data_IF_785478227058
#
_entry.id   IF_785478227058
#
_cell.length_a   1.000
_cell.length_b   1.000
_cell.length_c   1.000
_cell.angle_alpha   90.00
_cell.angle_beta   90.00
_cell.angle_gamma   90.00
#
_symmetry.space_group_name_H-M   'P 1'
#
loop_
_entity.id
_entity.type
_entity.pdbx_description
1 polymer ?
#
# COMPACT_ATOMS: atom_id res chain seq x y z
N UNK A 1 34.20 -6.20 -12.34
CA UNK A 1 34.37 -6.24 -13.61
C UNK A 1 32.50 -5.39 -14.05
N UNK A 2 32.46 -4.30 -14.41
CA UNK A 2 31.21 -3.09 -14.64
C UNK A 2 30.40 -4.39 -16.38
N UNK A 3 29.52 -5.00 -16.00
CA UNK A 3 29.10 -5.72 -17.62
C UNK A 3 28.52 -4.72 -17.96
N UNK A 4 28.91 -3.85 -19.75
CA UNK A 4 28.44 -3.05 -20.21
C UNK A 4 26.71 -3.98 -20.72
N UNK A 5 26.39 -4.60 -20.33
CA UNK A 5 24.64 -5.03 -20.84
C UNK A 5 23.97 -4.57 -19.37
N UNK A 6 24.33 -4.00 -18.55
CA UNK A 6 23.34 -3.49 -17.40
C UNK A 6 22.80 -1.94 -17.37
N UNK A 7 23.43 -1.01 -18.37
CA UNK A 7 22.67 0.10 -18.75
C UNK A 7 21.38 -0.15 -19.47
N UNK A 8 22.18 -0.83 -20.61
CA UNK A 8 20.35 -1.17 -21.11
C UNK A 8 19.43 -1.98 -20.86
N UNK A 9 19.98 -3.17 -19.03
CA UNK A 9 18.80 -3.81 -18.48
C UNK A 9 18.12 -2.95 -17.73
N UNK A 10 19.03 -1.36 -16.79
CA UNK A 10 17.86 -0.56 -16.17
C UNK A 10 16.95 0.50 -16.90
N UNK A 11 17.11 0.59 -18.35
CA UNK A 11 16.14 1.34 -18.75
C UNK A 11 15.36 0.66 -19.96
N UNK A 12 15.11 -0.74 -20.31
CA UNK A 12 14.32 -1.98 -20.71
C UNK A 12 13.36 -2.62 -19.61
N UNK A 13 14.13 -2.87 -18.28
CA UNK A 13 13.44 -3.38 -17.52
C UNK A 13 13.12 -2.67 -16.15
N UNK A 14 14.22 -2.05 -15.56
CA UNK A 14 13.52 -1.57 -14.38
C UNK A 14 12.82 -0.41 -14.15
N UNK A 15 13.10 0.64 -15.39
CA UNK A 15 12.32 1.72 -15.67
C UNK A 15 11.02 1.96 -15.83
N UNK A 16 10.81 0.24 -16.80
CA UNK A 16 9.28 0.54 -16.93
C UNK A 16 8.41 -0.46 -15.88
N UNK A 17 9.19 -1.42 -15.11
CA UNK A 17 8.41 -1.76 -14.04
C UNK A 17 8.34 -0.78 -12.90
N UNK A 18 9.55 0.04 -12.49
CA UNK A 18 8.96 1.34 -11.33
C UNK A 18 7.86 2.55 -12.15
N UNK A 19 8.35 2.40 -13.20
CA UNK A 19 6.97 3.63 -13.36
C UNK A 19 5.37 2.76 -13.19
N UNK A 20 5.49 1.57 -13.37
CA UNK A 20 4.19 0.62 -13.06
C UNK A 20 4.15 1.41 -11.50
N UNK A 21 4.84 0.49 -10.16
CA UNK A 21 5.21 0.50 -9.09
C UNK A 21 4.76 1.77 -8.63
N UNK A 22 5.23 2.97 -9.49
CA UNK A 22 4.71 4.78 -9.16
C UNK A 22 3.41 4.84 -9.19
N UNK A 23 2.45 4.30 -10.39
CA UNK A 23 1.30 4.69 -11.32
C UNK A 23 0.52 3.84 -9.80
N UNK A 24 0.76 2.35 -9.19
CA UNK A 24 0.41 1.93 -8.58
C UNK A 24 -0.05 2.68 -6.66
N UNK A 25 1.13 2.97 -6.25
CA UNK A 25 1.45 4.23 -5.27
C UNK A 25 0.64 5.26 -5.41
N UNK A 26 0.43 5.83 -6.30
CA UNK A 26 -0.26 6.83 -6.91
C UNK A 26 -1.62 6.89 -6.80
N UNK A 27 -2.53 5.85 -7.54
CA UNK A 27 -3.43 5.24 -7.33
C UNK A 27 -4.19 5.19 -5.99
N UNK A 28 -3.29 4.76 -5.50
CA UNK A 28 -3.07 3.91 -3.93
C UNK A 28 -3.79 5.24 -2.81
N UNK A 29 -3.18 6.85 -3.25
CA UNK A 29 -3.06 7.51 -2.27
C UNK A 29 -3.49 8.45 -2.75
N UNK A 30 -4.20 8.61 -4.19
CA UNK A 30 -4.72 10.09 -4.49
C UNK A 30 -5.71 10.04 -4.10
N UNK A 31 -6.69 8.90 -3.89
CA UNK A 31 -8.14 9.16 -2.81
C UNK A 31 -8.11 9.92 -1.91
N UNK A 32 -6.99 10.28 -1.35
CA UNK A 32 -6.78 11.33 -0.20
C UNK A 32 -6.69 12.77 -0.68
N UNK A 33 -6.56 13.07 -1.17
CA UNK A 33 -6.59 14.60 -2.32
C UNK A 33 -8.23 14.22 -3.11
N UNK A 34 -8.28 13.62 -4.29
CA UNK A 34 -9.70 13.43 -4.71
C UNK A 34 -11.03 13.07 -3.91
N UNK A 35 -10.78 12.61 -3.03
CA UNK A 35 -11.93 11.68 -2.30
C UNK A 35 -13.09 13.27 -1.34
N UNK A 36 -12.55 14.16 -0.96
CA UNK A 36 -12.96 15.32 -0.60
C UNK A 36 -13.78 16.00 -1.83
N UNK A 37 -13.51 16.15 -3.02
CA UNK A 37 -13.93 16.66 -3.74
C UNK A 37 -15.04 15.71 -4.26
N UNK A 38 -14.81 14.26 -4.56
CA UNK A 38 -15.74 13.51 -5.24
C UNK A 38 -17.46 13.76 -3.57
N UNK A 39 -16.77 13.85 -2.76
CA UNK A 39 -17.98 13.73 -1.89
C UNK A 39 -18.96 14.71 -1.83
N UNK A 40 -18.05 16.22 -2.02
CA UNK A 40 -18.80 17.25 -2.18
C UNK A 40 -19.99 17.75 -3.98
N UNK A 41 -19.01 16.88 -4.59
CA UNK A 41 -19.42 16.95 -6.43
C UNK A 41 -21.05 15.95 -5.85
N UNK A 42 -20.77 14.52 -5.54
CA UNK A 42 -21.84 13.60 -5.66
C UNK A 42 -22.63 13.33 -4.21
N UNK A 43 -22.40 14.39 -3.27
CA UNK A 43 -22.78 14.86 -2.34
C UNK A 43 -22.96 12.96 -1.45
N UNK A 44 -21.44 12.68 -1.53
CA UNK A 44 -21.55 11.44 -0.53
C UNK A 44 -21.25 11.38 0.81
N UNK A 45 -21.54 10.34 1.62
CA UNK A 45 -21.48 10.23 3.19
C UNK A 45 -20.25 9.69 3.15
N UNK A 46 -19.46 9.86 4.63
CA UNK A 46 -18.53 9.00 4.80
C UNK A 46 -18.59 7.84 4.78
N UNK A 47 -19.84 7.18 4.59
CA UNK A 47 -19.82 5.70 4.58
C UNK A 47 -19.31 5.07 3.31
N UNK A 48 -20.41 6.17 2.19
CA UNK A 48 -20.12 5.25 0.51
C UNK A 48 -18.80 6.04 0.06
N UNK A 49 -18.46 7.22 1.08
CA UNK A 49 -16.71 7.25 0.42
C UNK A 49 -15.77 6.40 1.04
N UNK A 50 -15.88 5.65 2.28
CA UNK A 50 -15.19 4.47 2.93
C UNK A 50 -15.32 3.23 2.03
N UNK A 51 -16.73 2.92 1.79
CA UNK A 51 -16.85 1.82 0.47
C UNK A 51 -16.45 1.77 -0.60
N UNK A 52 -16.21 3.37 -1.42
CA UNK A 52 -15.66 3.51 -2.52
C UNK A 52 -14.36 3.32 -2.67
N UNK A 53 -13.27 3.77 -1.59
CA UNK A 53 -12.04 3.91 -1.33
C UNK A 53 -11.75 2.45 -0.98
N UNK A 54 -12.75 1.57 -0.64
CA UNK A 54 -11.99 0.05 -0.03
C UNK A 54 -12.36 -0.50 -1.29
N UNK A 55 -13.21 -0.23 -2.26
CA UNK A 55 -12.97 -1.02 -3.29
C UNK A 55 -11.52 -1.62 -4.03
N UNK A 56 -10.91 -0.69 -4.48
CA UNK A 56 -9.15 -0.54 -4.39
C UNK A 56 -8.56 -1.88 -3.86
N UNK A 57 -8.72 -1.49 -2.44
CA UNK A 57 -8.27 -2.90 -1.67
C UNK A 57 -8.22 -4.29 -1.76
N UNK A 58 -9.92 -4.40 -1.88
CA UNK A 58 -10.41 -5.66 -1.85
C UNK A 58 -10.27 -6.67 -3.15
N UNK A 59 -10.04 -5.98 -4.47
CA UNK A 59 -9.92 -5.92 -5.07
C UNK A 59 -8.08 -6.66 -5.43
N UNK A 60 -7.59 -5.83 -5.19
CA UNK A 60 -6.09 -5.85 -4.77
C UNK A 60 -5.79 -7.07 -3.93
N UNK A 61 -6.33 -7.18 -2.92
CA UNK A 61 -6.05 -8.71 -2.40
C UNK A 61 -6.26 -9.63 -2.77
N UNK A 62 -7.80 -9.72 -3.13
CA UNK A 62 -8.12 -10.88 -3.61
C UNK A 62 -7.30 -11.37 -4.59
N UNK A 63 -6.99 -10.76 -5.62
CA UNK A 63 -5.83 -10.70 -6.78
C UNK A 63 -4.61 -11.41 -6.35
N UNK A 64 -4.09 -10.89 -5.39
CA UNK A 64 -3.15 -11.82 -4.69
C UNK A 64 -2.86 -13.28 -4.54
N UNK A 65 -4.02 -13.43 -4.57
CA UNK A 65 -4.02 -15.27 -4.18
C UNK A 65 -3.65 -15.86 -5.52
N UNK A 66 -4.18 -15.30 -6.81
CA UNK A 66 -4.09 -16.37 -8.50
C UNK A 66 -2.67 -15.56 -8.88
N UNK A 67 -2.23 -14.26 -7.99
CA UNK A 67 -1.21 -13.24 -8.81
C UNK A 67 0.07 -14.28 -8.73
N UNK A 68 0.69 -14.81 -8.06
CA UNK A 68 1.46 -15.97 -8.12
C UNK A 68 1.73 -17.09 -9.45
N UNK A 69 0.28 -17.57 -9.36
CA UNK A 69 0.21 -18.66 -10.73
C UNK A 69 0.40 -18.15 -11.88
N UNK A 70 0.12 -16.75 -11.96
CA UNK A 70 0.04 -16.09 -13.10
C UNK A 70 1.21 -15.42 -13.78
N UNK A 71 2.00 -15.22 -12.73
CA UNK A 71 3.26 -14.75 -12.39
C UNK A 71 4.23 -15.77 -13.40
N UNK A 72 3.98 -16.93 -12.42
CA UNK A 72 4.74 -18.28 -12.56
C UNK A 72 4.75 -18.98 -14.20
N UNK A 73 3.18 -19.00 -14.57
CA UNK A 73 2.70 -19.43 -16.07
C UNK A 73 2.97 -18.51 -17.37
N UNK A 74 3.33 -17.27 -17.33
CA UNK A 74 2.91 -16.07 -18.15
C UNK A 74 4.22 -15.57 -18.02
N UNK A 75 5.10 -15.53 -16.88
CA UNK A 75 6.02 -14.38 -16.72
C UNK A 75 5.25 -13.00 -15.99
N UNK A 76 6.53 -12.25 -15.72
CA UNK A 76 6.40 -10.61 -15.16
C UNK A 76 5.63 -9.61 -16.13
N UNK A 77 6.57 -9.83 -17.29
CA UNK A 77 6.13 -8.81 -18.57
C UNK A 77 4.39 -8.80 -18.71
N UNK A 78 4.13 -10.38 -19.07
CA UNK A 78 2.83 -10.50 -19.76
C UNK A 78 1.62 -10.08 -18.75
N UNK A 79 2.13 -10.24 -17.63
CA UNK A 79 1.14 -10.21 -16.12
C UNK A 79 0.79 -8.73 -15.99
N UNK A 80 2.18 -8.16 -15.76
CA UNK A 80 1.99 -7.35 -15.40
C UNK A 80 1.23 -6.20 -16.59
N UNK A 81 1.95 -5.84 -17.77
CA UNK A 81 1.16 -5.20 -19.10
C UNK A 81 -0.16 -5.66 -18.88
N UNK A 82 -0.51 -6.67 -19.01
CA UNK A 82 -2.30 -6.94 -18.96
C UNK A 82 -2.81 -6.71 -17.74
N UNK A 83 -2.71 -6.34 -16.81
CA UNK A 83 -3.04 -6.11 -15.58
C UNK A 83 -3.25 -4.85 -15.87
N UNK A 84 -2.18 -4.04 -16.25
CA UNK A 84 -1.62 -2.42 -15.82
C UNK A 84 -3.03 -2.02 -17.25
N UNK A 85 -3.57 -2.82 -18.01
CA UNK A 85 -4.55 -2.21 -19.01
C UNK A 85 -5.95 -2.26 -18.73
N UNK A 86 -6.12 -3.27 -17.65
CA UNK A 86 -7.06 -3.47 -16.48
C UNK A 86 -7.54 -2.14 -15.53
N UNK A 87 -5.87 -2.22 -15.17
CA UNK A 87 -6.40 -0.67 -14.54
C UNK A 87 -6.34 0.58 -15.27
N UNK A 88 -5.87 0.87 -16.44
CA UNK A 88 -6.01 1.66 -17.20
C UNK A 88 -7.91 1.86 -17.89
N UNK A 89 -8.16 0.72 -18.62
CA UNK A 89 -9.53 0.58 -18.25
C UNK A 89 -10.12 1.32 -16.94
N UNK A 90 -10.02 0.49 -15.67
CA UNK A 90 -10.71 1.20 -14.84
C UNK A 90 -10.45 2.25 -14.21
N UNK A 91 -9.33 3.31 -14.44
CA UNK A 91 -9.44 4.51 -14.66
C UNK A 91 -10.41 5.55 -15.44
N UNK A 92 -10.60 4.87 -16.74
CA UNK A 92 -11.84 4.93 -17.68
C UNK A 92 -12.81 5.30 -17.14
N UNK A 93 -13.40 4.06 -16.61
CA UNK A 93 -14.67 3.70 -16.02
C UNK A 93 -14.43 4.16 -14.62
N UNK A 94 -13.97 5.00 -13.85
CA UNK A 94 -13.91 5.99 -12.75
C UNK A 94 -14.01 7.62 -13.32
N UNK A 95 -13.49 7.46 -14.45
CA UNK A 95 -13.28 9.33 -14.73
C UNK A 95 -14.50 9.34 -15.45
N UNK A 96 -15.58 8.44 -16.15
CA UNK A 96 -16.46 8.65 -16.54
C UNK A 96 -17.48 7.73 -16.41
N UNK A 97 -17.91 8.24 -14.82
CA UNK A 97 -18.78 7.37 -13.77
C UNK A 97 -19.43 8.73 -13.55
N UNK A 98 -20.64 8.54 -12.63
CA UNK A 98 -21.39 9.59 -12.41
C UNK A 98 -21.92 8.84 -10.74
N UNK A 99 -22.27 7.33 -10.77
CA UNK A 99 -22.94 6.72 -9.91
C UNK A 99 -22.09 6.30 -9.12
N UNK A 100 -22.28 5.73 -8.06
CA UNK A 100 -21.59 5.49 -6.44
C UNK A 100 -20.58 3.65 -7.24
N UNK A 101 -22.14 3.43 -8.06
CA UNK A 101 -21.44 1.76 -8.64
C UNK A 101 -19.86 2.00 -9.34
N UNK A 102 -20.37 2.59 -10.46
CA UNK A 102 -19.26 2.84 -11.64
C UNK A 102 -18.10 3.03 -10.92
N UNK A 103 -18.45 4.47 -9.74
CA UNK A 103 -17.10 4.85 -9.21
C UNK A 103 -16.08 3.55 -9.19
N UNK A 104 -17.29 2.96 -7.56
CA UNK A 104 -16.40 1.61 -7.04
C UNK A 104 -15.92 0.58 -8.06
N UNK A 105 -16.24 0.42 -8.96
CA UNK A 105 -16.14 -0.48 -10.37
C UNK A 105 -14.97 -0.03 -11.08
N UNK A 106 -14.36 1.24 -10.70
CA UNK A 106 -13.48 1.72 -11.46
C UNK A 106 -12.43 1.42 -10.22
N UNK A 107 -12.54 1.79 -9.47
CA UNK A 107 -11.82 1.40 -8.01
C UNK A 107 -11.05 -0.09 -7.98
N UNK A 108 -11.96 -0.97 -7.88
CA UNK A 108 -11.68 -2.00 -8.23
C UNK A 108 -11.17 -2.49 -9.26
N UNK A 109 -11.33 -2.40 -10.38
CA UNK A 109 -10.56 -2.41 -11.41
C UNK A 109 -8.87 -2.22 -11.25
N UNK A 110 -8.87 -0.57 -10.91
CA UNK A 110 -7.41 -0.01 -10.72
C UNK A 110 -6.88 -0.91 -9.80
N UNK A 111 -7.75 -0.89 -8.44
CA UNK A 111 -7.12 -2.03 -7.80
C UNK A 111 -6.40 -3.42 -8.60
N UNK A 112 -7.41 -4.33 -8.88
CA UNK A 112 -7.10 -5.47 -9.18
C UNK A 112 -5.65 -5.17 -10.36
N UNK A 113 -5.95 -4.25 -11.27
CA UNK A 113 -4.73 -3.74 -12.38
C UNK A 113 -3.19 -3.84 -12.00
N UNK A 114 -3.30 -3.17 -10.74
CA UNK A 114 -1.67 -2.48 -10.34
C UNK A 114 -1.21 -3.42 -9.23
N UNK A 115 -1.99 -4.61 -8.88
CA UNK A 115 -1.86 -5.74 -7.70
C UNK A 115 -0.82 -6.17 -7.95
N UNK A 116 0.05 -6.41 -9.61
CA UNK A 116 1.01 -7.51 -9.94
C UNK A 116 2.24 -6.54 -10.25
N UNK A 117 2.15 -5.01 -9.53
CA UNK A 117 3.38 -4.17 -10.15
C UNK A 117 4.92 -4.42 -9.22
N UNK A 118 4.49 -4.94 -7.88
CA UNK A 118 5.59 -4.99 -7.27
C UNK A 118 6.21 -6.60 -7.22
N UNK A 119 4.90 -7.38 -6.96
CA UNK A 119 5.40 -8.81 -7.14
C UNK A 119 5.90 -9.26 -9.01
N UNK A 120 5.72 -8.58 -10.06
CA UNK A 120 6.18 -8.88 -10.82
C UNK A 120 7.49 -7.86 -11.49
N UNK A 121 7.89 -7.26 -10.76
CA UNK A 121 8.51 -6.45 -10.34
C UNK A 121 9.80 -7.25 -9.53
N UNK A 122 9.47 -7.86 -8.68
CA UNK A 122 10.53 -8.77 -8.04
C UNK A 122 11.49 -9.68 -8.76
N UNK A 123 9.85 -10.46 -9.00
CA UNK A 123 10.10 -12.07 -10.43
C UNK A 123 10.85 -11.41 -11.78
N UNK A 124 10.80 -10.29 -12.06
CA UNK A 124 11.71 -9.76 -12.82
C UNK A 124 12.72 -9.25 -12.91
N UNK A 125 13.07 -8.60 -12.04
CA UNK A 125 14.80 -8.36 -11.37
C UNK A 125 15.34 -9.96 -10.90
N UNK A 126 14.59 -10.68 -10.51
CA UNK A 126 15.31 -12.10 -10.08
C UNK A 126 15.71 -12.52 -11.46
N UNK A 127 15.12 -12.67 -12.16
CA UNK A 127 15.29 -12.78 -13.63
C UNK A 127 16.35 -12.59 -14.54
N UNK A 128 17.00 -11.38 -14.46
CA UNK A 128 17.94 -10.61 -15.08
C UNK A 128 18.98 -9.87 -14.30
N UNK A 129 19.23 -10.11 -13.08
CA UNK A 129 19.83 -9.48 -12.06
C UNK A 129 20.61 -10.22 -10.91
N UNK A 130 21.94 -10.44 -11.35
CA UNK A 130 22.64 -11.04 -9.96
C UNK A 130 22.24 -10.83 -8.30
N UNK A 131 21.72 -12.20 -7.56
CA UNK A 131 21.08 -11.90 -6.57
C UNK A 131 22.20 -10.31 -5.47
N UNK A 132 23.16 -10.70 -5.71
CA UNK A 132 23.78 -8.93 -4.86
C UNK A 132 23.41 -8.09 -5.07
N UNK A 133 22.39 -7.85 -6.48
CA UNK A 133 21.85 -6.50 -6.38
C UNK A 133 20.64 -6.44 -6.23
N UNK A 134 19.71 -7.45 -5.38
CA UNK A 134 18.58 -7.69 -5.55
C UNK A 134 17.93 -7.01 -3.93
N UNK A 135 18.84 -6.56 -3.34
CA UNK A 135 18.61 -5.98 -2.39
C UNK A 135 18.30 -4.66 -2.49
N UNK A 136 19.27 -3.75 -3.84
CA UNK A 136 19.13 -2.31 -4.05
C UNK A 136 18.39 -2.58 -4.60
N UNK A 137 18.35 -3.09 -5.84
CA UNK A 137 16.61 -3.15 -6.55
C UNK A 137 15.26 -3.38 -5.72
N UNK A 138 15.20 -3.53 -4.66
CA UNK A 138 13.84 -3.51 -3.80
C UNK A 138 13.97 -2.36 -3.39
N UNK A 139 14.84 -1.83 -3.03
CA UNK A 139 15.45 -0.29 -2.11
C UNK A 139 14.91 0.80 -3.41
N UNK A 140 15.23 1.01 -4.90
CA UNK A 140 14.98 1.79 -5.61
C UNK A 140 13.28 1.97 -6.16
N UNK A 141 12.93 0.31 -6.17
CA UNK A 141 11.72 0.15 -6.34
C UNK A 141 10.56 0.54 -5.11
N UNK A 142 11.04 0.30 -4.23
CA UNK A 142 10.03 1.21 -3.10
C UNK A 142 10.59 2.69 -3.03
N UNK A 143 11.56 3.38 -3.41
CA UNK A 143 11.63 4.25 -3.54
C UNK A 143 10.49 5.13 -4.80
N UNK A 144 10.40 4.43 -5.99
CA UNK A 144 9.48 4.58 -6.99
C UNK A 144 8.19 4.65 -6.51
N UNK A 145 7.71 3.71 -5.50
CA UNK A 145 6.37 3.80 -5.06
C UNK A 145 6.05 5.20 -4.32
N UNK A 146 7.43 5.16 -3.46
CA UNK A 146 7.26 6.73 -2.05
C UNK A 146 7.33 7.92 -3.54
N UNK A 147 7.84 8.03 -4.52
CA UNK A 147 7.73 8.87 -5.59
C UNK A 147 5.93 9.03 -5.67
N UNK A 148 5.19 8.02 -6.29
CA UNK A 148 4.25 8.22 -6.76
C UNK A 148 3.15 8.25 -5.75
N UNK A 149 3.70 8.00 -3.86
CA UNK A 149 2.46 8.49 -3.24
C UNK A 149 2.78 9.85 -3.19
N UNK A 150 3.97 11.05 -3.17
CA UNK A 150 4.58 12.24 -2.99
C UNK A 150 3.55 12.63 -4.16
N UNK A 151 3.50 12.07 -5.71
CA UNK A 151 2.66 12.67 -6.45
C UNK A 151 1.54 12.87 -6.61
N UNK A 152 1.01 12.29 -5.73
CA UNK A 152 -0.28 12.46 -5.17
C UNK A 152 -1.04 13.05 -4.34
N UNK A 153 -0.18 13.53 -3.06
CA UNK A 153 -0.35 14.84 -2.83
C UNK A 153 -0.24 16.10 -2.87
N UNK A 154 0.60 17.19 -2.68
CA UNK A 154 0.65 18.60 -3.48
C UNK A 154 0.63 18.86 -5.07
N UNK A 155 1.37 17.39 -5.49
CA UNK A 155 1.03 17.33 -6.88
C UNK A 155 -0.22 17.49 -7.83
N UNK A 156 -0.80 16.67 -7.09
CA UNK A 156 -1.96 16.27 -7.57
C UNK A 156 -3.21 17.39 -7.11
N UNK A 157 -2.72 18.16 -5.65
CA UNK A 157 -3.93 19.00 -5.87
C UNK A 157 -3.46 20.41 -6.46
N UNK A 158 -2.71 20.46 -6.59
CA UNK A 158 -2.07 21.94 -7.77
C UNK A 158 -2.85 21.23 -8.91
N UNK A 159 -2.24 19.87 -9.74
CA UNK A 159 -3.13 19.40 -10.86
C UNK A 159 -4.66 19.98 -10.75
N UNK A 160 -5.69 19.54 -9.90
CA UNK A 160 -7.00 20.01 -10.27
C UNK A 160 -7.45 21.11 -9.54
N UNK A 161 -6.70 22.42 -9.82
CA UNK A 161 -6.58 23.58 -9.53
C UNK A 161 -7.07 24.32 -11.38
N UNK A 162 -6.23 23.34 -12.28
CA UNK A 162 -6.06 23.63 -13.81
C UNK A 162 -7.30 22.25 -14.45
N UNK A 163 -7.56 21.16 -14.25
CA UNK A 163 -8.17 20.38 -14.32
C UNK A 163 -9.17 19.73 -13.71
N UNK A 164 -10.33 19.02 -13.94
CA UNK A 164 -11.52 18.41 -13.20
C UNK A 164 -10.28 17.04 -12.94
N UNK A 165 -10.80 16.28 -11.55
CA UNK A 165 -10.91 14.63 -11.48
C UNK A 165 -10.71 14.11 -12.23
N UNK A 166 -12.05 14.22 -13.15
CA UNK A 166 -12.52 13.36 -14.74
C UNK A 166 -11.23 13.20 -15.20
N UNK A 167 -10.41 14.82 -15.71
CA UNK A 167 -9.71 14.74 -16.40
C UNK A 167 -8.60 14.56 -16.36
N UNK A 168 -7.70 14.05 -14.97
CA UNK A 168 -6.96 13.74 -14.54
C UNK A 168 -6.94 12.09 -14.39
N UNK A 169 -7.76 11.36 -14.44
CA UNK A 169 -8.02 10.34 -14.14
C UNK A 169 -8.02 9.44 -15.70
N UNK A 170 -8.64 10.28 -16.66
CA UNK A 170 -8.32 10.07 -17.98
C UNK A 170 -6.78 10.28 -18.37
N UNK A 171 -6.34 11.34 -17.53
CA UNK A 171 -4.45 11.49 -18.34
C UNK A 171 -4.02 10.53 -17.56
N UNK A 172 -4.36 10.08 -16.28
CA UNK A 172 -3.60 8.63 -15.40
C UNK A 172 -3.87 7.53 -16.24
N UNK A 173 -5.16 7.11 -16.98
CA UNK A 173 -5.28 6.20 -17.85
C UNK A 173 -4.39 5.92 -18.81
N UNK A 174 -4.31 7.32 -19.67
CA UNK A 174 -3.53 7.37 -20.22
C UNK A 174 -1.88 7.04 -20.01
N UNK A 175 -1.42 7.51 -19.35
CA UNK A 175 -0.05 7.21 -18.66
C UNK A 175 -0.12 5.80 -18.91
N UNK A 176 -0.84 4.72 -17.86
CA UNK A 176 -1.16 3.63 -17.54
C UNK A 176 -0.84 2.89 -18.75
N UNK A 177 -1.60 3.22 -19.72
CA UNK A 177 -2.07 2.42 -21.31
C UNK A 177 -0.38 2.38 -21.80
N UNK A 178 0.60 3.54 -21.59
CA UNK A 178 1.58 4.07 -22.06
C UNK A 178 2.97 3.28 -21.54
N UNK A 179 2.42 2.97 -20.23
CA UNK A 179 3.75 1.88 -19.19
C UNK A 179 3.09 0.46 -19.50
N UNK A 180 1.85 0.16 -19.80
CA UNK A 180 1.71 -1.03 -20.38
C UNK A 180 2.35 -1.48 -21.88
N UNK A 181 1.83 -0.89 -22.60
CA UNK A 181 2.66 -0.57 -23.92
C UNK A 181 4.58 -0.54 -23.82
N UNK A 182 5.04 0.20 -22.95
CA UNK A 182 6.54 0.25 -22.67
C UNK A 182 6.97 -1.14 -22.19
N UNK A 183 6.28 -1.81 -21.13
CA UNK A 183 6.09 -3.34 -20.65
C UNK A 183 6.55 -4.39 -21.68
N UNK A 184 5.34 -4.07 -22.25
CA UNK A 184 4.85 -5.49 -23.68
C UNK A 184 6.16 -5.09 -24.36
N UNK A 185 6.36 -3.85 -25.05
CA UNK A 185 7.00 -4.20 -26.46
C UNK A 185 8.80 -3.95 -25.87
N UNK A 186 8.93 -3.18 -24.44
CA UNK A 186 10.56 -2.85 -24.18
C UNK A 186 10.94 -4.24 -23.59
N UNK A 187 10.34 -4.27 -22.48
CA UNK A 187 11.03 -5.21 -21.47
C UNK A 187 11.31 -6.27 -22.02
N UNK A 188 12.61 -7.00 -22.02
CA UNK A 188 12.72 -8.41 -22.31
C UNK A 188 12.23 -9.19 -21.50
N UNK A 189 11.67 -10.44 -22.76
CA UNK A 189 10.84 -11.86 -22.12
C UNK A 189 11.73 -12.42 -21.50
N UNK A 190 11.71 -13.82 -20.49
CA UNK A 190 12.28 -14.66 -20.38
C UNK A 190 11.21 -15.52 -20.60
N UNK A 191 11.58 -16.30 -20.95
CA UNK A 191 10.47 -17.96 -20.89
C UNK A 191 10.39 -18.71 -19.42
N UNK A 192 9.50 -18.98 -18.08
CA UNK A 192 9.91 -19.55 -17.11
C UNK A 192 9.99 -20.99 -17.70
N UNK A 193 11.40 -21.06 -16.76
CA UNK A 193 11.51 -22.84 -17.34
C UNK A 193 11.06 -23.55 -15.90
N UNK A 194 10.42 -22.95 -14.86
CA UNK A 194 9.85 -23.30 -13.77
C UNK A 194 8.40 -23.99 -14.44
N UNK A 195 8.42 -25.04 -14.46
CA UNK A 195 6.86 -25.85 -14.73
C UNK A 195 6.34 -25.41 -13.00
N UNK A 196 5.60 -24.54 -13.26
CA UNK A 196 4.82 -23.98 -12.13
C UNK A 196 4.36 -25.36 -10.64
N UNK A 197 4.56 -25.06 -9.99
CA UNK A 197 4.52 -26.36 -8.54
C UNK A 197 2.59 -26.82 -9.12
N UNK A 198 2.41 -27.55 -8.95
CA UNK A 198 0.82 -28.28 -9.36
C UNK A 198 0.14 -26.99 -7.84
N UNK A 199 -1.12 -27.18 -8.23
CA UNK A 199 -2.20 -26.45 -7.79
C UNK A 199 -2.15 -26.87 -6.04
N UNK A 200 -2.19 -28.19 -6.12
CA UNK A 200 -1.98 -28.73 -4.90
C UNK A 200 -0.89 -28.61 -4.21
N UNK A 201 0.66 -28.55 -4.87
CA UNK A 201 1.44 -28.26 -3.72
C UNK A 201 1.39 -26.73 -3.44
N UNK A 202 0.81 -25.60 -4.16
CA UNK A 202 1.08 -24.51 -3.60
C UNK A 202 -0.60 -24.50 -2.37
N UNK A 203 -1.44 -25.33 -2.75
CA UNK A 203 -2.62 -24.93 -1.50
C UNK A 203 -1.97 -25.66 -0.05
N UNK A 204 -0.90 -26.66 0.25
CA UNK A 204 -0.53 -27.75 0.88
C UNK A 204 0.72 -26.09 1.57
N UNK A 205 1.66 -25.63 0.59
CA UNK A 205 2.49 -23.91 1.29
C UNK A 205 1.17 -23.66 2.00
N UNK A 206 0.28 -23.00 1.82
CA UNK A 206 -0.03 -21.91 2.10
C UNK A 206 -1.24 -22.70 3.21
N UNK A 207 -1.72 -23.20 3.25
CA UNK A 207 -2.33 -24.28 4.58
C UNK A 207 -1.01 -24.85 5.45
N UNK A 208 0.30 -24.75 5.66
CA UNK A 208 1.41 -24.91 6.21
C UNK A 208 1.73 -23.50 7.01
N UNK A 209 1.39 -22.40 6.04
CA UNK A 209 1.78 -21.24 6.84
C UNK A 209 0.75 -20.50 7.50
N UNK A 210 -0.84 -20.54 7.23
CA UNK A 210 -1.34 -20.08 8.36
C UNK A 210 -2.09 -20.96 9.25
N UNK A 211 -1.66 -22.53 9.33
CA UNK A 211 -1.12 -23.34 10.52
C UNK A 211 0.02 -23.08 11.14
N UNK A 212 0.65 -22.04 10.99
CA UNK A 212 2.08 -21.98 11.29
C UNK A 212 1.98 -20.50 13.17
N UNK A 213 2.01 -20.74 14.36
CA UNK A 213 1.79 -20.18 15.37
C UNK A 213 2.82 -18.63 14.93
N UNK A 214 4.28 -18.62 14.26
CA UNK A 214 4.68 -17.54 13.95
C UNK A 214 3.84 -16.71 13.00
N UNK A 215 3.34 -17.73 12.14
CA UNK A 215 2.89 -16.33 10.99
C UNK A 215 1.47 -15.54 12.33
N UNK A 216 0.49 -16.06 12.58
CA UNK A 216 -0.22 -16.00 13.64
C UNK A 216 0.27 -14.89 14.61
N UNK A 217 1.72 -14.67 14.75
CA UNK A 217 2.75 -13.50 15.60
C UNK A 217 2.36 -12.24 15.08
N UNK A 218 2.74 -12.31 13.42
CA UNK A 218 2.51 -11.25 13.23
C UNK A 218 1.83 -10.60 12.42
N UNK A 219 0.74 -11.75 11.84
CA UNK A 219 -0.66 -11.69 10.91
C UNK A 219 -1.43 -10.36 11.42
N UNK A 220 -1.78 -10.17 13.06
CA UNK A 220 -2.70 -9.45 13.46
C UNK A 220 -1.93 -7.66 13.36
N UNK A 221 -0.54 -7.83 13.60
CA UNK A 221 0.01 -6.60 13.00
C UNK A 221 -0.13 -5.80 11.85
N UNK A 222 0.14 -6.97 10.63
CA UNK A 222 0.17 -6.43 9.46
C UNK A 222 -1.54 -5.72 8.96
N UNK A 223 -2.53 -6.13 9.73
CA UNK A 223 -3.73 -6.05 9.48
C UNK A 223 -4.05 -4.66 10.47
N UNK A 224 -3.92 -4.66 11.16
CA UNK A 224 -4.08 -3.10 12.09
C UNK A 224 -2.76 -2.41 11.81
N UNK A 225 -1.72 -2.37 11.91
CA UNK A 225 -0.61 -1.02 11.80
C UNK A 225 -0.50 -1.03 9.91
N UNK A 226 -0.21 -2.07 9.39
CA UNK A 226 0.52 -1.79 7.79
C UNK A 226 -1.13 -1.44 7.16
N UNK A 227 -2.24 -2.34 7.27
CA UNK A 227 -3.65 -1.94 6.25
C UNK A 227 -4.15 -0.92 7.16
N UNK A 228 -4.23 -0.52 8.37
CA UNK A 228 -4.62 0.92 9.04
C UNK A 228 -4.26 1.73 8.70
N UNK A 229 -2.82 1.87 8.49
CA UNK A 229 -2.09 2.47 8.04
C UNK A 229 -2.72 3.14 6.23
N UNK A 230 -2.81 2.35 5.59
CA UNK A 230 -2.83 2.19 4.44
C UNK A 230 -4.79 3.25 3.88
N UNK A 231 -5.29 2.48 4.99
CA UNK A 231 -6.68 2.92 5.42
C UNK A 231 -6.68 4.52 5.76
N UNK A 232 -5.90 4.90 6.61
CA UNK A 232 -5.25 6.07 7.35
C UNK A 232 -4.94 7.10 6.16
N UNK A 233 -4.01 6.61 5.51
CA UNK A 233 -3.20 7.85 4.56
C UNK A 233 -4.16 7.49 2.78
N UNK A 234 -4.54 6.85 2.66
CA UNK A 234 -5.58 6.44 1.33
C UNK A 234 -6.66 7.82 1.61
N UNK A 235 -7.44 8.35 2.41
CA UNK A 235 -8.55 8.69 3.30
C UNK A 235 -8.60 9.34 4.61
N UNK A 236 -8.58 8.65 5.37
CA UNK A 236 -8.93 9.15 6.78
C UNK A 236 -8.36 10.58 7.20
N UNK A 237 -6.81 10.22 6.90
CA UNK A 237 -5.94 11.41 7.57
C UNK A 237 -6.63 12.71 6.82
N UNK A 238 -6.85 12.79 5.22
CA UNK A 238 -7.09 14.52 5.03
C UNK A 238 -8.63 14.21 5.75
N UNK A 239 -9.83 13.57 5.78
CA UNK A 239 -11.12 13.70 6.26
C UNK A 239 -11.11 14.15 8.15
N UNK A 240 -9.38 13.58 8.72
CA UNK A 240 -9.13 14.02 10.18
C UNK A 240 -8.93 15.34 10.54
N UNK A 241 -7.74 15.79 9.09
CA UNK A 241 -7.38 16.83 9.32
C UNK A 241 -8.42 18.03 8.99
N UNK A 242 -9.11 17.99 7.57
CA UNK A 242 -10.46 19.04 7.58
C UNK A 242 -11.79 19.08 8.20
N UNK A 243 -12.08 17.94 9.43
CA UNK A 243 -13.19 17.81 10.31
C UNK A 243 -12.65 18.66 11.56
N UNK A 244 -11.14 17.84 12.47
CA UNK A 244 -11.13 17.74 13.37
C UNK A 244 -9.71 19.25 13.81
N UNK A 245 -9.00 19.18 12.73
CA UNK A 245 -7.98 20.38 12.45
C UNK A 245 -8.44 21.58 11.61
N UNK A 246 -9.59 21.65 11.07
CA UNK A 246 -10.16 22.66 10.14
C UNK A 246 -9.30 23.09 9.23
N UNK A 247 -8.68 22.23 8.65
CA UNK A 247 -7.63 22.68 7.40
C UNK A 247 -8.52 22.58 5.96
N UNK A 248 -7.66 23.62 5.13
CA UNK A 248 -7.93 23.42 4.11
C UNK A 248 -7.44 22.57 2.91
N UNK A 249 -8.01 22.29 1.69
CA UNK A 249 -7.37 20.94 0.87
C UNK A 249 -5.79 21.38 0.38
N UNK A 250 -5.50 22.68 0.35
CA UNK A 250 -4.20 22.91 -0.02
C UNK A 250 -2.94 22.48 1.08
N UNK A 251 -3.38 23.04 2.72
CA UNK A 251 -2.26 22.70 3.32
C UNK A 251 -2.75 21.24 3.79
N UNK A 252 -3.91 20.50 3.51
CA UNK A 252 -3.89 18.95 3.91
C UNK A 252 -2.72 18.17 3.00
N UNK A 253 -3.42 18.55 1.60
CA UNK A 253 -2.44 17.88 0.48
C UNK A 253 -0.75 18.27 0.93
N UNK A 254 -0.11 19.72 1.07
CA UNK A 254 0.94 19.96 2.29
C UNK A 254 1.54 18.82 2.83
N UNK A 255 0.75 18.51 3.64
CA UNK A 255 0.56 17.74 5.00
C UNK A 255 1.26 16.50 4.69
N UNK A 256 0.22 15.70 3.81
CA UNK A 256 0.21 14.55 2.83
C UNK A 256 1.47 14.54 2.29
N UNK A 257 1.59 15.08 1.62
CA UNK A 257 3.18 15.28 0.86
C UNK A 257 4.60 14.95 2.04
N UNK A 258 4.23 16.04 3.09
CA UNK A 258 5.12 15.51 3.87
C UNK A 258 5.23 14.59 4.89
N UNK A 259 4.08 13.78 5.01
CA UNK A 259 3.39 12.37 5.36
C UNK A 259 4.23 11.30 4.38
N UNK A 260 4.31 11.42 3.00
CA UNK A 260 4.38 10.61 1.96
C UNK A 260 5.98 10.76 2.15
N UNK A 261 7.11 11.81 1.78
CA UNK A 261 7.98 11.99 2.10
C UNK A 261 9.23 11.52 3.03
N UNK A 262 8.33 11.79 4.26
CA UNK A 262 8.93 10.94 5.17
C UNK A 262 8.31 9.18 5.52
N UNK A 263 7.44 9.14 4.59
CA UNK A 263 8.07 7.38 4.44
C UNK A 263 8.46 7.12 3.35
N UNK A 264 9.08 7.96 2.61
CA UNK A 264 9.88 7.89 1.98
C UNK A 264 11.41 7.49 1.76
N UNK A 265 11.80 8.31 3.08
CA UNK A 265 12.45 8.87 3.78
C UNK A 265 13.36 7.23 4.61
N UNK A 266 11.97 6.80 5.61
CA UNK A 266 12.22 6.04 6.05
C UNK A 266 12.58 4.51 5.63
N UNK A 267 11.64 4.64 4.11
CA UNK A 267 12.22 2.70 3.73
C UNK A 267 13.58 3.52 2.82
N UNK A 268 14.20 4.36 2.43
CA UNK A 268 15.48 4.69 1.91
C UNK A 268 16.24 4.73 2.88
N UNK A 269 16.10 4.66 4.46
CA UNK A 269 16.89 4.68 5.32
C UNK A 269 16.78 2.89 6.51
N UNK A 270 16.44 2.23 5.90
CA UNK A 270 16.03 1.35 5.77
C UNK A 270 16.49 0.20 4.73
N UNK A 271 16.72 0.49 3.37
CA UNK A 271 17.26 0.13 2.59
C UNK A 271 18.73 0.45 2.66
N UNK A 272 19.30 1.34 3.33
CA UNK A 272 20.80 1.78 3.07
C UNK A 272 21.27 0.95 4.52
N UNK A 273 20.69 1.55 6.07
CA UNK A 273 21.29 1.06 7.09
C UNK A 273 20.53 0.21 7.77
N UNK A 274 19.86 -0.94 7.47
CA UNK A 274 18.89 -2.34 8.05
C UNK A 274 20.03 -2.89 8.04
N UNK A 275 21.02 -3.69 7.09
CA UNK A 275 22.56 -4.42 7.54
C UNK A 275 23.25 -4.20 8.31
N UNK A 276 23.54 -2.77 8.16
CA UNK A 276 24.80 -2.23 9.27
C UNK A 276 23.86 -2.19 10.90
N UNK A 277 22.58 -2.18 10.91
CA UNK A 277 22.03 -1.56 12.06
C UNK A 277 22.23 -3.07 12.63
N UNK A 278 22.03 -4.69 11.66
CA UNK A 278 21.58 -6.26 12.26
C UNK A 278 23.70 -5.88 12.61
N UNK A 279 24.24 -5.90 11.78
CA UNK A 279 25.50 -5.93 11.81
C UNK A 279 25.98 -5.64 13.54
N UNK A 280 25.78 -4.29 13.58
CA UNK A 280 25.89 -3.84 15.14
C UNK A 280 24.55 -4.60 16.31
N UNK A 281 24.92 -5.86 16.04
CA UNK A 281 23.31 -6.13 17.21
C UNK A 281 22.19 -5.82 17.28
N UNK A 282 21.53 -5.42 16.80
CA UNK A 282 20.07 -4.71 16.74
C UNK A 282 19.25 -5.76 16.01
N UNK A 283 18.40 -6.07 16.58
CA UNK A 283 17.65 -7.01 16.34
C UNK A 283 16.62 -6.38 15.75
N UNK A 284 16.17 -6.60 14.09
CA UNK A 284 15.03 -6.40 13.21
C UNK A 284 13.40 -6.31 13.82
N UNK A 285 13.52 -7.53 14.62
CA UNK A 285 12.02 -7.13 15.87
C UNK A 285 11.91 -6.22 16.72
N UNK A 286 13.32 -5.59 17.24
CA UNK A 286 13.56 -4.83 18.25
C UNK A 286 12.95 -3.22 17.84
N UNK A 287 13.64 -3.12 16.21
CA UNK A 287 13.09 -1.93 15.44
C UNK A 287 11.98 -2.18 15.26
N UNK A 288 11.38 -3.09 14.65
CA UNK A 288 9.71 -3.30 14.07
C UNK A 288 8.83 -2.98 15.51
N UNK A 289 8.92 -3.16 16.61
CA UNK A 289 8.74 -3.18 17.94
C UNK A 289 8.43 -1.67 17.96
N UNK A 290 9.51 -1.15 18.40
CA UNK A 290 9.60 0.47 18.77
C UNK A 290 9.35 1.15 17.89
N UNK A 291 9.03 0.80 16.46
CA UNK A 291 8.47 1.77 14.85
C UNK A 291 7.24 1.38 15.73
N UNK A 292 6.45 0.39 16.31
CA UNK A 292 4.77 0.12 16.61
C UNK A 292 4.35 0.42 17.55
N UNK A 293 5.23 1.10 18.66
CA UNK A 293 5.14 1.38 20.22
C UNK A 293 4.66 3.25 19.68
N UNK A 294 5.99 3.45 18.92
CA UNK A 294 6.27 5.17 18.47
C UNK A 294 4.68 5.55 17.76
N UNK A 295 4.35 4.44 17.14
CA UNK A 295 2.98 4.94 15.79
C UNK A 295 2.07 5.03 16.99
N UNK A 296 1.95 3.86 18.10
CA UNK A 296 0.47 4.14 18.77
C UNK A 296 0.62 5.22 19.86
N UNK A 297 1.71 5.51 20.21
CA UNK A 297 2.23 7.03 20.99
C UNK A 297 1.13 8.05 19.87
N UNK A 298 2.10 8.21 18.59
CA UNK A 298 1.35 9.49 17.43
C UNK A 298 0.29 9.09 17.30
N UNK A 299 -0.29 8.27 17.24
CA UNK A 299 -2.01 8.11 17.17
C UNK A 299 -2.54 8.58 18.38
N UNK A 300 -2.15 8.21 19.47
CA UNK A 300 -2.67 8.33 20.61
C UNK A 300 -2.90 10.27 20.96
N UNK A 301 -1.79 10.75 20.56
CA UNK A 301 -1.87 12.00 20.86
C UNK A 301 -2.51 13.08 19.42
N UNK A 302 -2.36 12.20 18.50
CA UNK A 302 -3.57 12.44 17.29
C UNK A 302 -4.87 12.98 17.55
N UNK A 303 -5.06 11.33 18.42
CA UNK A 303 -6.77 11.09 18.68
C UNK A 303 -6.93 12.42 20.34
N UNK A 304 -6.03 12.78 20.80
CA UNK A 304 -6.50 13.75 22.24
C UNK A 304 -5.94 14.97 21.86
N UNK A 305 -5.16 15.36 21.26
CA UNK A 305 -4.43 16.73 21.25
C UNK A 305 -4.10 17.09 19.55
N UNK A 306 -5.63 17.29 18.37
CA UNK A 306 -5.42 17.24 17.33
C UNK A 306 -4.19 18.42 16.88
N UNK A 307 -4.56 19.30 17.46
CA UNK A 307 -3.76 20.36 16.74
C UNK A 307 -2.41 20.60 17.71
N UNK A 308 -2.24 19.39 18.34
CA UNK A 308 -0.75 19.48 18.89
C UNK A 308 0.52 19.28 18.07
N UNK A 309 1.78 19.97 17.79
CA UNK A 309 2.73 20.16 17.36
C UNK A 309 2.22 20.06 15.61
N UNK A 310 1.43 20.51 15.66
CA UNK A 310 0.77 20.79 14.15
C UNK A 310 0.71 19.77 12.76
N UNK A 311 2.16 19.73 12.76
CA UNK A 311 2.85 19.41 11.06
C UNK A 311 3.15 17.82 11.13
N UNK A 312 4.21 17.73 12.88
CA UNK A 312 4.84 16.98 12.61
C UNK A 312 4.22 15.23 13.01
N UNK A 313 2.98 14.94 13.57
CA UNK A 313 2.76 13.91 14.22
C UNK A 313 2.23 12.88 13.11
N UNK A 314 1.84 13.54 12.09
CA UNK A 314 1.50 12.96 10.41
C UNK A 314 2.67 12.33 9.73
N UNK A 315 3.78 13.08 9.73
CA UNK A 315 5.46 12.67 9.27
C UNK A 315 5.50 11.36 9.76
N UNK A 316 5.75 11.64 11.03
CA UNK A 316 6.25 10.64 12.32
C UNK A 316 5.39 9.28 11.70
N UNK A 317 4.22 9.69 11.57
CA UNK A 317 3.74 8.23 11.43
C UNK A 317 3.33 7.54 10.31
N UNK A 318 4.33 8.44 9.46
CA UNK A 318 4.58 7.63 7.68
C UNK A 318 6.24 7.13 8.20
N UNK A 319 7.25 7.77 8.74
CA UNK A 319 8.34 6.96 9.21
C UNK A 319 8.05 5.54 9.68
N UNK A 320 7.19 5.57 10.89
CA UNK A 320 6.53 4.40 11.46
C UNK A 320 5.74 3.43 10.48
N UNK A 321 4.95 3.56 9.15
CA UNK A 321 4.68 2.68 8.78
C UNK A 321 5.80 2.13 7.71
N UNK A 322 6.28 2.77 7.15
CA UNK A 322 8.12 2.28 6.46
C UNK A 322 8.65 1.37 7.25
N UNK A 323 8.60 1.47 8.54
CA UNK A 323 9.30 0.33 9.58
C UNK A 323 8.43 -0.92 9.80
N UNK A 324 7.07 -0.47 9.54
CA UNK A 324 6.14 -1.55 9.39
C UNK A 324 6.44 -3.20 8.21
N UNK A 325 7.18 -2.51 7.63
CA UNK A 325 6.91 -3.60 6.24
C UNK A 325 8.27 -4.30 6.80
N UNK A 326 9.49 -4.25 7.78
CA UNK A 326 9.92 -5.11 8.74
C UNK A 326 9.44 -6.43 8.78
N UNK A 327 7.70 -6.59 9.23
CA UNK A 327 7.25 -7.61 9.19
C UNK A 327 7.38 -8.93 8.47
N UNK A 328 7.06 -7.69 7.01
CA UNK A 328 7.83 -9.15 5.77
C UNK A 328 8.79 -9.79 5.94
N UNK A 329 9.78 -9.35 6.34
CA UNK A 329 11.03 -10.32 6.68
C UNK A 329 11.53 -10.71 7.65
N UNK A 330 10.53 -10.79 8.62
CA UNK A 330 10.26 -11.53 10.28
C UNK A 330 9.15 -12.42 9.70
N UNK A 331 8.28 -12.69 9.22
CA UNK A 331 7.49 -13.69 8.73
C UNK A 331 8.18 -14.20 7.53
N UNK A 332 9.03 -13.81 6.80
CA UNK A 332 10.04 -14.76 5.60
C UNK A 332 10.82 -15.94 6.26
N UNK A 333 11.02 -14.93 7.13
CA UNK A 333 12.79 -15.44 8.05
C UNK A 333 12.70 -17.19 9.04
N UNK A 334 10.85 -17.39 8.99
CA UNK A 334 10.33 -18.51 9.82
C UNK A 334 9.42 -19.77 8.81
N UNK A 335 10.30 -19.32 7.84
CA UNK A 335 10.11 -20.63 6.60
C UNK A 335 11.23 -20.89 6.04
N UNK A 336 11.21 -22.11 5.56
CA UNK A 336 12.18 -22.67 4.47
C UNK A 336 12.19 -20.97 2.76
N UNK A 337 13.51 -20.85 2.29
CA UNK A 337 13.41 -20.63 1.36
C UNK A 337 12.61 -20.54 0.30
N UNK A 338 12.01 -21.88 0.21
CA UNK A 338 10.87 -21.81 -1.26
C UNK A 338 9.17 -21.57 -0.74
N UNK A 339 9.24 -21.02 0.50
CA UNK A 339 7.90 -20.98 1.30
C UNK A 339 8.00 -19.26 1.44
N UNK A 340 8.90 -18.87 1.59
CA UNK A 340 9.15 -17.59 2.25
C UNK A 340 8.50 -16.38 1.09
N UNK A 341 7.92 -16.25 -0.14
CA UNK A 341 7.79 -15.68 -0.83
C UNK A 341 6.07 -15.42 -0.79
N UNK A 342 5.65 -17.42 -0.45
CA UNK A 342 4.10 -17.63 -0.35
C UNK A 342 3.98 -16.67 0.91
N UNK A 343 4.62 -17.13 2.25
CA UNK A 343 4.67 -16.31 3.89
C UNK A 343 4.28 -15.32 3.22
N UNK A 344 5.52 -14.28 2.55
CA UNK A 344 4.77 -12.82 2.31
C UNK A 344 3.73 -12.05 1.61
N UNK A 345 3.22 -13.16 0.75
CA UNK A 345 1.97 -13.11 -0.39
C UNK A 345 0.92 -13.10 1.02
N UNK A 346 0.39 -14.22 1.96
CA UNK A 346 -0.02 -14.68 3.04
C UNK A 346 -0.15 -13.63 3.88
N UNK A 347 0.93 -12.90 4.40
CA UNK A 347 0.45 -11.70 4.91
C UNK A 347 -0.29 -10.57 4.00
N UNK A 348 0.82 -10.29 2.82
CA UNK A 348 0.23 -9.07 2.59
C UNK A 348 -1.47 -9.24 2.01
N UNK A 349 -2.16 -10.43 1.94
CA UNK A 349 -3.62 -10.65 2.16
C UNK A 349 -4.12 -10.12 3.35
N UNK A 350 -3.46 -10.79 4.55
CA UNK A 350 -4.33 -10.13 5.88
C UNK A 350 -3.85 -8.67 5.36
N UNK A 351 -2.56 -7.61 5.60
CA UNK A 351 -2.62 -6.32 5.10
C UNK A 351 -3.71 -5.77 4.64
N UNK A 352 -3.93 -6.11 2.92
CA UNK A 352 -5.04 -5.78 2.71
C UNK A 352 -6.64 -5.92 2.79
N UNK A 353 -6.54 -7.27 3.83
CA UNK A 353 -7.95 -7.29 4.66
C UNK A 353 -8.12 -5.99 5.82
N UNK A 354 -6.96 -5.88 6.33
CA UNK A 354 -7.29 -4.91 7.19
C UNK A 354 -7.27 -3.63 6.38
N UNK A 355 -6.86 -2.89 5.40
CA UNK A 355 -7.13 -1.68 4.84
C UNK A 355 -8.27 -1.77 4.39
N UNK A 356 -9.05 -2.49 3.57
CA UNK A 356 -10.08 -2.73 3.03
C UNK A 356 -11.66 -2.89 4.19
N UNK A 357 -11.06 -3.63 5.42
CA UNK A 357 -11.91 -3.65 6.19
C UNK A 357 -12.09 -2.18 7.24
N UNK A 358 -10.62 -1.58 7.21
CA UNK A 358 -10.82 -0.21 8.43
C UNK A 358 -10.66 0.89 7.66
N UNK A 359 -10.82 0.60 6.00
CA UNK A 359 -10.99 1.72 5.43
C UNK A 359 -12.66 2.29 5.29
N UNK A 360 -13.35 0.84 5.16
CA UNK A 360 -15.17 0.82 4.69
C UNK A 360 -15.55 0.55 6.59
N UNK A 361 -15.22 0.13 7.44
CA UNK A 361 -15.05 0.06 8.37
C UNK A 361 -15.56 1.48 9.91
N UNK A 362 -14.02 2.62 9.82
CA UNK A 362 -14.01 3.65 9.82
C UNK A 362 -15.21 4.15 9.33
N UNK A 363 -15.41 4.29 7.87
CA UNK A 363 -16.75 5.28 7.43
C UNK A 363 -17.94 5.07 8.08
N UNK A 364 -18.43 3.53 8.07
CA UNK A 364 -19.32 3.12 8.73
C UNK A 364 -19.16 3.29 9.81
N UNK A 365 -18.49 3.20 11.02
CA UNK A 365 -18.70 3.52 12.12
C UNK A 365 -19.01 5.41 12.10
N UNK A 366 -18.23 5.89 11.49
CA UNK A 366 -18.78 7.39 11.79
C UNK A 366 -19.98 7.92 11.40
N UNK A 367 -20.41 7.39 10.30
CA UNK A 367 -21.57 7.42 9.58
C UNK A 367 -22.43 6.56 10.65
N UNK A 368 -22.50 6.08 11.06
CA UNK A 368 -23.61 5.32 12.40
C UNK A 368 -23.45 5.73 13.82
N UNK A 369 -22.83 7.14 13.83
CA UNK A 369 -22.53 7.30 15.28
C UNK A 369 -22.87 8.89 15.05
N UNK A 370 -23.16 9.18 13.70
CA UNK A 370 -23.64 10.80 13.26
C UNK A 370 -25.19 10.28 12.86
N UNK A 371 -25.37 9.43 12.39
CA UNK A 371 -26.78 8.91 12.31
C UNK A 371 -27.12 8.94 13.98
N UNK A 372 -26.86 8.54 15.07
CA UNK A 372 -27.30 8.25 16.18
C UNK A 372 -26.76 9.82 17.19
N UNK A 373 -26.63 10.71 16.26
CA UNK A 373 -27.03 11.93 17.25
C UNK A 373 -25.37 12.66 17.05
N UNK A 374 -24.19 12.34 17.19
CA UNK A 374 -22.69 12.76 17.18
C UNK A 374 -22.65 13.59 16.38
N UNK A 375 -21.85 14.43 17.02
CA UNK A 375 -20.89 15.51 16.14
C UNK A 375 -19.87 14.87 15.19
N UNK A 376 -19.53 15.26 14.20
CA UNK A 376 -18.62 14.85 13.78
C UNK A 376 -17.20 14.73 13.99
N UNK A 377 -16.77 15.36 14.81
CA UNK A 377 -15.82 15.44 15.62
C UNK A 377 -15.45 14.47 16.97
N UNK A 378 -16.35 14.12 17.67
CA UNK A 378 -16.69 12.86 18.71
C UNK A 378 -16.94 11.33 17.47
N UNK A 379 -17.56 11.58 16.61
CA UNK A 379 -17.70 10.66 15.49
C UNK A 379 -16.21 9.83 14.91
N UNK A 380 -15.59 11.05 14.48
CA UNK A 380 -14.14 10.90 14.28
C UNK A 380 -12.96 10.70 14.88
N UNK A 381 -13.24 10.84 16.23
CA UNK A 381 -12.57 10.23 17.44
C UNK A 381 -12.61 8.96 18.13
N UNK A 382 -14.10 8.73 18.07
CA UNK A 382 -14.31 7.14 18.51
C UNK A 382 -13.60 6.14 17.29
N UNK A 383 -14.03 6.49 16.34
CA UNK A 383 -13.71 5.74 14.77
C UNK A 383 -12.14 5.69 15.09
N UNK A 384 -10.99 6.64 15.44
CA UNK A 384 -9.61 6.83 15.43
C UNK A 384 -8.97 5.58 16.33
N UNK A 385 -10.28 5.84 17.94
CA UNK A 385 -9.61 5.45 19.27
C UNK A 385 -10.16 3.76 19.35
N UNK A 386 -11.28 3.60 18.36
CA UNK A 386 -11.34 2.12 17.70
C UNK A 386 -10.10 1.26 16.90
N UNK A 387 -9.89 2.25 16.30
CA UNK A 387 -8.44 2.25 15.55
C UNK A 387 -6.95 1.66 16.23
N UNK A 388 -7.00 2.73 16.88
CA UNK A 388 -5.87 2.42 18.35
C UNK A 388 -5.70 1.28 19.15
N UNK A 389 -7.59 0.79 19.26
CA UNK A 389 -7.96 -0.26 20.14
C UNK A 389 -7.28 -1.59 19.67
N UNK A 390 -7.59 -1.46 18.57
CA UNK A 390 -7.23 -2.48 17.80
C UNK A 390 -5.44 -3.03 17.40
N UNK A 391 -4.79 -2.02 17.22
CA UNK A 391 -3.26 -1.57 17.35
C UNK A 391 -2.77 -2.05 19.27
N UNK A 392 -3.55 -1.91 19.87
CA UNK A 392 -2.86 -2.00 21.12
C UNK A 392 -3.10 -3.96 21.31
N UNK A 393 -4.64 -4.31 20.94
CA UNK A 393 -4.63 -5.90 20.96
C UNK A 393 -3.85 -6.71 20.03
N UNK A 394 -3.30 -6.09 18.89
CA UNK A 394 -2.20 -6.68 17.86
C UNK A 394 -1.12 -6.49 18.22
N UNK A 395 -0.92 -5.59 18.97
CA UNK A 395 0.80 -5.23 20.33
C UNK A 395 0.28 -6.27 21.42
N UNK A 396 -0.51 -6.59 22.51
CA UNK A 396 -1.08 -7.41 23.35
C UNK A 396 -0.81 -8.83 22.78
N UNK A 397 -1.26 -9.12 21.59
CA UNK A 397 -0.99 -10.41 21.21
C UNK A 397 0.41 -11.34 20.43
N UNK A 398 0.71 -10.17 20.15
CA UNK A 398 2.48 -9.87 20.00
C UNK A 398 3.32 -10.32 20.95
N UNK A 399 2.91 -9.83 22.21
CA UNK A 399 4.01 -9.83 23.25
C UNK A 399 3.46 -11.52 24.02
N UNK A 400 2.02 -11.64 23.67
CA UNK A 400 1.88 -12.71 24.93
C UNK A 400 2.15 -13.73 24.03
N UNK A 401 2.16 -14.28 22.49
CA UNK A 401 2.36 -15.18 21.46
C UNK A 401 3.80 -15.18 21.56
N UNK A 402 4.66 -14.14 22.21
CA UNK A 402 5.99 -14.41 21.96
C UNK A 402 6.83 -15.45 23.56
N UNK A 403 5.45 -15.66 24.93
CA UNK A 403 6.05 -16.12 25.84
C UNK A 403 5.67 -17.56 25.83
N UNK A 404 5.12 -18.30 24.73
CA UNK A 404 4.33 -20.04 24.17
C UNK A 404 5.24 -20.33 23.50
N UNK A 405 6.28 -20.08 22.47
CA UNK A 405 7.25 -20.56 21.84
C UNK A 405 8.27 -20.37 22.53
#
# INVERSE_FOLDING_TARGET
MIYPATRGLWLRLFLPFAAGYFLSYLYRTANAVIGPVLAHELSLGDNALGLLTSTYFLAFGAAQLPLGMLLDRFGPRRVEAALLVIAASGAAVFALSDALGGLALGRALIGLGVSACLMASFKAFAQWFPPERQASLTGWIMAAGGLGALAAAKPLELALGFASWRTIALGLAAATLAVAAIIWFVAPDKESEEKGTGIFAQLAGVKAIYSSRHFWRYAPMGFWFTGGFMAVQGLWASRWMAVLEGMDGAAIALRLTWMSGAMLAGFLFMGFFATALVHRGIKLEKIYLGAMLVAVGLLSLICTLPNFAGGLLWPLLGICFSLSNVSYSLVAQAFPPALSGRANTALNLLVFAGAFGLQWGIGGLVGALQAAGWTSDAAFRAAFVTLLGGQLLALGWMFLSRRRG
#
